data_IF_874152647675
#
_entry.id   IF_874152647675
#
_cell.length_a   1.000
_cell.length_b   1.000
_cell.length_c   1.000
_cell.angle_alpha   90.00
_cell.angle_beta   90.00
_cell.angle_gamma   90.00
#
_symmetry.space_group_name_H-M   'P 1'
#
loop_
_entity.id
_entity.type
_entity.pdbx_description
1 polymer ?
#
# COMPACT_ATOMS: atom_id res chain seq x y z
N UNK A 1 -5.96 -62.47 12.20
CA UNK A 1 -6.19 -62.65 10.47
C UNK A 1 -5.45 -61.51 9.44
N UNK A 2 -4.31 -62.00 9.48
CA UNK A 2 -3.56 -61.15 8.37
C UNK A 2 -4.02 -60.83 7.10
N UNK A 3 -3.99 -59.21 6.36
CA UNK A 3 -3.39 -59.19 5.20
C UNK A 3 -3.00 -57.88 4.73
N UNK A 4 -1.86 -57.95 4.89
CA UNK A 4 -0.49 -57.30 4.31
C UNK A 4 -0.71 -57.05 2.57
N UNK A 5 -1.26 -55.74 2.14
CA UNK A 5 -0.41 -54.87 1.03
C UNK A 5 0.04 -53.85 1.44
N UNK A 6 1.42 -54.13 0.29
CA UNK A 6 2.28 -53.00 0.36
C UNK A 6 2.33 -52.20 -0.93
N UNK A 7 2.68 -51.10 -0.97
CA UNK A 7 2.36 -49.76 -1.78
C UNK A 7 3.67 -48.57 -1.87
N UNK A 8 4.66 -49.19 -2.88
CA UNK A 8 5.89 -48.54 -2.60
C UNK A 8 5.75 -46.86 -2.21
N UNK A 9 6.55 -46.66 -2.19
CA UNK A 9 6.80 -45.23 -1.74
C UNK A 9 8.01 -44.75 -2.87
N UNK A 10 7.63 -44.01 -4.08
CA UNK A 10 8.13 -43.41 -5.17
C UNK A 10 8.22 -42.28 -4.35
N UNK A 11 9.95 -42.13 -3.79
CA UNK A 11 10.42 -40.51 -3.36
C UNK A 11 10.56 -39.58 -5.00
N UNK A 12 9.41 -38.57 -5.33
CA UNK A 12 9.96 -37.34 -5.90
C UNK A 12 10.43 -36.38 -5.29
N UNK A 13 11.98 -36.41 -5.47
CA UNK A 13 12.44 -35.09 -5.08
C UNK A 13 11.68 -33.81 -6.00
N UNK A 14 11.53 -33.05 -4.93
CA UNK A 14 11.77 -31.86 -5.07
C UNK A 14 12.71 -30.68 -5.12
N UNK A 15 12.86 -30.56 -6.49
CA UNK A 15 13.47 -29.79 -6.80
C UNK A 15 12.65 -28.61 -7.80
N UNK A 16 11.98 -27.77 -7.89
CA UNK A 16 11.32 -27.05 -9.00
C UNK A 16 10.21 -26.07 -8.65
N UNK A 17 10.62 -25.14 -8.10
CA UNK A 17 9.30 -23.94 -8.44
C UNK A 17 9.58 -22.83 -7.14
N UNK A 18 10.79 -22.18 -7.85
CA UNK A 18 11.37 -21.10 -7.98
C UNK A 18 11.92 -20.52 -9.03
N UNK A 19 10.59 -19.99 -10.24
CA UNK A 19 10.59 -19.42 -10.91
C UNK A 19 9.80 -18.29 -11.22
N UNK A 20 10.48 -16.99 -11.70
CA UNK A 20 10.27 -16.14 -12.18
C UNK A 20 9.37 -14.89 -11.90
N UNK A 21 9.90 -14.08 -10.87
CA UNK A 21 9.22 -12.75 -10.66
C UNK A 21 10.62 -12.08 -11.47
N UNK A 22 10.98 -11.84 -12.54
CA UNK A 22 12.28 -11.69 -13.22
C UNK A 22 11.85 -10.38 -14.55
N UNK A 23 11.03 -9.39 -14.13
CA UNK A 23 10.94 -8.57 -15.42
C UNK A 23 11.84 -8.16 -15.85
N UNK A 24 12.94 -8.71 -16.62
CA UNK A 24 13.88 -8.03 -17.57
C UNK A 24 13.97 -6.29 -18.08
N UNK A 25 14.70 -5.63 -17.74
CA UNK A 25 14.72 -4.27 -18.72
C UNK A 25 14.72 -4.51 -20.14
N UNK A 26 14.51 -4.30 -20.98
CA UNK A 26 14.03 -3.90 -22.12
C UNK A 26 15.82 -3.38 -22.76
N UNK A 27 16.76 -3.97 -23.38
CA UNK A 27 18.37 -3.62 -23.64
C UNK A 27 17.67 -2.46 -25.00
N UNK A 28 17.74 -1.53 -24.94
CA UNK A 28 18.04 -0.38 -25.64
C UNK A 28 19.89 -1.43 -26.32
N UNK A 29 19.59 -1.86 -27.51
CA UNK A 29 20.96 -1.64 -28.43
C UNK A 29 21.88 -0.91 -28.82
N UNK A 30 22.82 -0.41 -28.37
CA UNK A 30 23.96 0.48 -29.25
C UNK A 30 24.89 -1.13 -29.97
N UNK A 31 24.45 0.05 -30.92
CA UNK A 31 25.07 -0.39 -32.24
C UNK A 31 26.86 -0.36 -31.94
N UNK A 32 27.79 -1.18 -31.94
CA UNK A 32 29.24 -0.99 -31.99
C UNK A 32 29.34 -0.96 -33.08
N UNK A 33 29.85 0.36 -33.53
CA UNK A 33 30.71 0.30 -34.98
C UNK A 33 31.70 0.12 -34.64
N UNK A 34 32.63 -1.05 -34.89
CA UNK A 34 33.96 -1.22 -34.86
C UNK A 34 35.02 -0.11 -35.96
N UNK A 35 36.08 0.25 -35.06
CA UNK A 35 37.13 1.19 -36.04
C UNK A 35 38.04 0.17 -36.88
N UNK A 36 38.24 0.13 -37.92
CA UNK A 36 39.01 -0.20 -38.47
C UNK A 36 40.36 0.92 -39.29
N UNK A 37 41.29 0.57 -38.57
CA UNK A 37 42.89 0.93 -38.71
C UNK A 37 43.51 1.19 -39.55
N UNK A 38 43.37 1.94 -40.54
CA UNK A 38 44.34 2.34 -41.95
C UNK A 38 45.09 3.17 -41.81
N UNK A 39 46.94 3.05 -41.68
CA UNK A 39 47.42 3.90 -41.92
C UNK A 39 47.79 4.63 -42.76
N UNK A 40 48.18 5.85 -43.57
CA UNK A 40 49.81 6.35 -44.13
C UNK A 40 49.44 7.22 -45.82
N UNK A 41 49.79 8.47 -45.20
CA UNK A 41 50.43 9.36 -46.40
C UNK A 41 50.07 10.30 -46.72
N UNK A 42 51.02 11.23 -46.18
CA UNK A 42 50.58 12.76 -46.78
C UNK A 42 50.80 13.06 -48.26
N UNK A 43 49.51 14.11 -48.27
CA UNK A 43 50.36 14.92 -49.66
C UNK A 43 49.02 16.51 -49.17
N UNK A 44 49.78 17.44 -48.94
CA UNK A 44 49.35 18.89 -48.67
C UNK A 44 48.18 19.36 -50.65
N UNK A 45 47.17 20.44 -50.15
CA UNK A 45 46.96 21.00 -50.58
C UNK A 45 45.82 21.82 -49.53
N UNK A 46 45.54 23.08 -50.16
CA UNK A 46 43.67 24.03 -49.80
C UNK A 46 42.93 23.35 -49.38
N UNK A 47 42.45 23.75 -47.96
CA UNK A 47 40.86 23.93 -47.28
C UNK A 47 39.80 24.45 -47.89
N UNK A 48 38.92 24.01 -48.53
CA UNK A 48 37.72 24.66 -48.66
C UNK A 48 37.03 25.07 -47.32
N UNK A 49 36.70 26.42 -47.25
CA UNK A 49 35.79 26.56 -46.61
C UNK A 49 34.59 26.07 -45.95
N UNK A 50 34.52 25.09 -45.20
CA UNK A 50 32.74 24.28 -45.39
C UNK A 50 32.54 25.45 -44.44
N UNK A 51 31.23 26.13 -45.08
CA UNK A 51 30.11 27.13 -44.48
C UNK A 51 29.36 26.20 -43.79
N UNK A 52 29.37 26.04 -42.10
CA UNK A 52 28.60 25.27 -40.88
C UNK A 52 26.93 25.41 -41.16
N UNK A 53 26.32 24.67 -42.34
CA UNK A 53 25.15 25.01 -42.51
C UNK A 53 24.32 24.60 -40.52
N UNK A 54 23.28 25.89 -40.05
CA UNK A 54 23.06 25.76 -38.83
C UNK A 54 22.01 24.19 -38.63
N UNK A 55 22.14 23.49 -37.33
CA UNK A 55 21.67 22.12 -37.37
C UNK A 55 20.10 22.42 -37.81
N UNK A 56 19.76 21.43 -38.67
CA UNK A 56 18.15 21.55 -38.70
C UNK A 56 17.27 21.40 -38.05
N UNK A 57 16.33 22.26 -37.37
CA UNK A 57 15.53 22.28 -36.42
C UNK A 57 14.55 20.65 -36.91
N UNK A 58 14.53 19.63 -36.10
CA UNK A 58 13.85 18.45 -36.30
C UNK A 58 12.62 19.32 -36.67
N UNK A 59 11.85 18.76 -38.27
CA UNK A 59 10.49 19.05 -38.72
C UNK A 59 9.25 18.20 -37.74
N UNK A 60 8.69 18.59 -37.25
CA UNK A 60 7.23 18.21 -36.37
C UNK A 60 6.92 18.04 -37.69
N UNK A 61 6.48 16.53 -37.51
CA UNK A 61 5.22 15.84 -38.40
C UNK A 61 4.30 16.06 -38.00
N UNK A 62 3.16 16.80 -38.46
CA UNK A 62 1.72 16.68 -37.90
C UNK A 62 0.59 15.84 -38.13
N UNK A 63 1.31 15.09 -39.06
CA UNK A 63 0.61 13.72 -38.92
C UNK A 63 0.52 12.51 -38.59
N UNK A 64 1.55 12.69 -37.58
CA UNK A 64 1.41 11.88 -36.55
C UNK A 64 0.59 12.35 -35.20
N UNK A 65 -0.31 11.90 -34.87
CA UNK A 65 -0.97 11.82 -33.52
C UNK A 65 0.09 12.19 -32.27
N UNK A 66 0.92 11.44 -32.13
CA UNK A 66 2.11 11.54 -30.65
C UNK A 66 1.53 10.75 -29.19
N UNK A 67 0.40 9.85 -29.53
CA UNK A 67 0.63 9.45 -28.48
C UNK A 67 1.75 9.58 -27.52
N UNK A 68 2.90 9.06 -27.43
CA UNK A 68 3.69 8.82 -26.54
C UNK A 68 3.49 10.50 -25.69
N UNK A 69 3.85 11.39 -26.66
CA UNK A 69 3.66 12.58 -26.05
C UNK A 69 2.65 13.16 -25.13
N UNK A 70 1.28 12.49 -25.03
CA UNK A 70 0.17 12.66 -24.50
C UNK A 70 0.54 11.90 -23.03
N UNK A 71 1.33 10.58 -23.01
CA UNK A 71 1.63 10.27 -22.03
C UNK A 71 2.65 10.62 -21.19
N UNK A 72 3.70 11.29 -22.03
CA UNK A 72 5.00 12.25 -21.28
C UNK A 72 4.10 13.39 -20.68
N UNK A 73 3.10 14.15 -21.23
CA UNK A 73 2.50 15.07 -20.66
C UNK A 73 1.70 14.68 -19.27
N UNK A 74 1.19 13.78 -19.18
CA UNK A 74 0.53 13.20 -18.23
C UNK A 74 1.68 13.10 -17.10
N UNK A 75 2.24 12.47 -17.51
CA UNK A 75 3.42 11.99 -16.34
C UNK A 75 4.41 12.98 -15.68
N UNK A 76 4.18 14.44 -16.55
CA UNK A 76 5.20 15.26 -16.02
C UNK A 76 3.78 15.80 -15.20
N UNK A 77 2.38 16.12 -15.27
CA UNK A 77 1.54 16.30 -14.77
C UNK A 77 1.12 15.62 -13.55
N UNK A 78 1.59 14.66 -13.29
CA UNK A 78 1.24 13.66 -12.36
C UNK A 78 2.65 13.61 -11.54
N UNK A 79 4.00 13.96 -12.53
CA UNK A 79 5.09 14.51 -11.26
C UNK A 79 4.80 15.46 -10.96
N UNK A 80 4.20 16.57 -11.32
CA UNK A 80 3.51 18.00 -10.08
C UNK A 80 3.07 17.77 -9.49
N UNK A 81 2.01 17.03 -9.44
CA UNK A 81 1.24 16.89 -8.51
C UNK A 81 1.42 16.19 -7.36
N UNK A 82 2.15 15.64 -7.46
CA UNK A 82 2.75 14.26 -6.41
C UNK A 82 1.71 13.32 -6.21
N UNK A 83 1.86 12.42 -5.23
CA UNK A 83 1.04 11.18 -4.89
C UNK A 83 0.75 11.72 -3.12
N UNK A 84 -0.55 11.10 -2.71
CA UNK A 84 -0.70 11.54 -1.65
C UNK A 84 -1.34 9.89 -1.16
N UNK A 85 -1.11 9.72 0.12
CA UNK A 85 -1.47 8.28 0.92
C UNK A 85 -1.63 7.97 2.32
N UNK A 86 -3.33 7.67 3.01
CA UNK A 86 -3.11 8.05 4.34
C UNK A 86 -3.39 6.59 4.77
N UNK A 87 -2.88 5.67 5.73
CA UNK A 87 -2.87 4.52 5.91
C UNK A 87 -2.88 4.63 7.48
N UNK A 88 -4.30 3.92 7.86
CA UNK A 88 -4.36 3.72 9.09
C UNK A 88 -3.78 2.56 10.06
N UNK A 89 -3.14 2.26 11.20
CA UNK A 89 -2.97 0.88 11.33
C UNK A 89 -3.54 0.92 12.52
N UNK A 90 -4.17 -0.51 12.60
CA UNK A 90 -5.06 -0.88 14.18
C UNK A 90 -5.21 -2.38 14.17
N UNK A 91 -5.13 -2.48 15.49
CA UNK A 91 -4.97 -3.62 15.95
C UNK A 91 -4.65 -3.81 17.74
N UNK A 92 -4.09 -5.26 18.31
CA UNK A 92 -4.30 -5.16 19.69
C UNK A 92 -2.65 -4.27 19.98
N UNK A 93 -2.92 -4.02 21.57
CA UNK A 93 -1.71 -3.47 21.76
C UNK A 93 -0.24 -4.40 22.30
N UNK A 94 0.97 -3.72 21.70
CA UNK A 94 1.95 -4.74 21.77
C UNK A 94 2.24 -5.74 20.67
N UNK A 95 1.78 -5.47 18.91
CA UNK A 95 1.59 -6.17 18.36
C UNK A 95 2.31 -5.54 17.63
N UNK A 96 3.40 -4.47 17.54
CA UNK A 96 3.94 -3.63 16.91
C UNK A 96 4.46 -3.23 15.50
N UNK A 97 2.61 -2.21 15.78
CA UNK A 97 2.01 -1.50 14.75
C UNK A 97 3.07 -0.29 14.21
N UNK A 98 3.18 0.64 15.58
CA UNK A 98 4.05 1.79 15.33
C UNK A 98 5.84 1.55 14.84
N UNK A 99 5.75 -0.01 15.27
CA UNK A 99 7.57 -0.64 14.99
C UNK A 99 7.51 -1.00 13.83
N UNK A 100 6.51 -1.31 12.70
CA UNK A 100 6.18 -1.99 11.03
C UNK A 100 6.08 -0.68 10.74
N UNK A 101 5.49 0.28 10.81
CA UNK A 101 5.16 1.95 10.38
C UNK A 101 6.61 2.48 10.21
N UNK A 102 7.28 2.35 11.56
CA UNK A 102 8.83 3.15 11.29
C UNK A 102 9.54 2.40 10.37
N UNK A 103 9.44 0.98 10.13
CA UNK A 103 10.26 0.00 9.37
C UNK A 103 9.85 0.54 7.52
N UNK A 104 8.54 1.01 7.67
CA UNK A 104 7.97 1.39 6.15
C UNK A 104 8.65 2.42 5.59
N UNK A 105 8.88 3.68 6.70
CA UNK A 105 9.73 4.31 6.37
C UNK A 105 11.08 4.37 6.21
N UNK A 106 12.35 3.51 7.31
CA UNK A 106 12.94 3.47 7.01
C UNK A 106 13.58 2.42 5.89
N UNK A 107 12.67 1.73 5.17
CA UNK A 107 13.13 0.85 4.25
C UNK A 107 12.98 1.76 2.50
N UNK A 108 14.03 1.12 1.57
CA UNK A 108 14.09 1.84 0.61
C UNK A 108 13.24 2.95 -0.28
N UNK A 109 11.80 2.95 0.50
CA UNK A 109 11.34 4.34 0.00
C UNK A 109 11.97 5.46 0.31
N UNK A 110 12.63 5.50 1.66
CA UNK A 110 12.90 6.68 2.05
C UNK A 110 14.66 6.63 2.05
N UNK A 111 15.20 7.59 1.31
CA UNK A 111 16.53 7.78 1.01
C UNK A 111 17.22 9.08 1.96
N UNK A 112 15.75 9.69 2.43
CA UNK A 112 16.37 11.52 3.21
C UNK A 112 15.42 11.27 4.17
N UNK A 113 15.35 10.59 4.90
CA UNK A 113 14.39 10.62 6.59
C UNK A 113 15.58 11.17 7.33
N UNK A 114 15.42 12.23 8.13
CA UNK A 114 16.01 12.66 8.78
C UNK A 114 16.05 12.12 10.21
N UNK A 115 17.19 11.24 10.38
CA UNK A 115 17.26 10.60 11.42
C UNK A 115 17.03 11.18 12.70
N UNK A 116 15.71 11.07 13.11
CA UNK A 116 15.81 11.41 14.34
C UNK A 116 16.58 10.68 15.44
N UNK A 117 16.94 10.48 17.04
CA UNK A 117 17.90 10.32 17.68
C UNK A 117 17.28 8.63 18.02
N UNK A 118 18.20 7.51 17.88
CA UNK A 118 18.06 6.42 18.25
C UNK A 118 17.63 6.19 20.18
N UNK A 119 16.88 6.31 20.99
CA UNK A 119 17.01 5.68 21.86
C UNK A 119 15.95 6.38 22.90
N UNK A 120 14.34 6.69 22.54
CA UNK A 120 13.11 6.75 23.13
C UNK A 120 12.31 5.27 22.71
N UNK A 121 12.18 4.85 23.72
CA UNK A 121 11.70 3.21 23.78
C UNK A 121 9.99 4.13 23.21
N UNK A 122 9.83 3.18 22.36
CA UNK A 122 8.31 4.06 21.60
C UNK A 122 6.93 3.62 23.00
N UNK A 123 6.91 5.53 23.12
CA UNK A 123 5.47 5.49 24.25
C UNK A 123 4.51 4.65 23.60
N UNK A 124 3.62 3.64 24.70
CA UNK A 124 2.17 3.10 24.42
C UNK A 124 1.44 4.55 23.85
N UNK A 125 0.75 3.85 22.71
CA UNK A 125 -0.20 5.20 21.92
C UNK A 125 -0.98 5.45 22.39
N UNK A 126 -1.65 6.86 23.18
CA UNK A 126 -2.91 6.81 24.07
C UNK A 126 -3.93 7.81 23.19
N UNK A 127 -3.37 8.28 21.94
CA UNK A 127 -4.53 8.99 21.24
C UNK A 127 -4.17 8.53 19.48
N UNK A 128 -5.24 8.67 18.99
CA UNK A 128 -5.37 8.65 17.55
C UNK A 128 -4.42 9.90 17.33
N UNK A 129 -2.66 9.00 16.70
CA UNK A 129 -1.69 10.04 15.84
C UNK A 129 -1.24 9.98 14.65
N UNK A 130 -1.11 11.11 13.82
CA UNK A 130 -1.24 11.11 12.45
C UNK A 130 0.06 12.12 12.06
N UNK A 131 0.92 11.00 11.63
CA UNK A 131 2.40 11.67 10.94
C UNK A 131 2.51 11.75 9.69
N UNK A 132 2.91 12.51 9.19
CA UNK A 132 3.55 12.78 7.66
C UNK A 132 4.67 12.53 6.97
N UNK A 133 5.14 12.17 6.20
CA UNK A 133 6.90 12.17 6.03
C UNK A 133 6.62 12.34 4.30
N UNK A 134 6.98 13.44 3.97
CA UNK A 134 7.18 13.77 2.33
C UNK A 134 8.39 13.01 1.84
N UNK A 135 8.52 12.04 0.82
CA UNK A 135 9.40 11.37 0.21
C UNK A 135 9.27 11.94 -1.25
N UNK A 136 10.70 12.10 -1.17
CA UNK A 136 11.06 12.62 -2.54
C UNK A 136 12.04 11.69 -3.50
N UNK A 137 11.67 11.28 -4.47
CA UNK A 137 12.31 10.01 -5.11
C UNK A 137 12.78 10.62 -6.97
N UNK A 138 13.80 10.92 -7.47
CA UNK A 138 13.57 11.27 -9.04
C UNK A 138 13.01 12.32 -9.47
N UNK A 139 12.57 13.27 -8.55
CA UNK A 139 11.60 14.86 -8.94
C UNK A 139 10.06 13.94 -8.71
N UNK A 140 9.63 13.21 -7.87
CA UNK A 140 8.23 13.29 -7.76
C UNK A 140 8.20 13.43 -6.47
N UNK A 141 7.12 13.43 -5.70
CA UNK A 141 6.91 13.96 -4.58
C UNK A 141 5.64 12.88 -3.88
N UNK A 142 5.78 12.41 -2.71
CA UNK A 142 4.80 11.10 -1.99
C UNK A 142 4.91 11.63 -0.50
N UNK A 143 3.54 12.11 -0.57
CA UNK A 143 2.95 12.66 0.93
C UNK A 143 2.50 11.01 1.54
N UNK A 144 3.19 10.65 2.66
CA UNK A 144 2.55 9.43 3.33
C UNK A 144 2.48 9.77 4.23
N UNK A 145 1.07 9.59 4.72
CA UNK A 145 0.19 10.00 6.37
C UNK A 145 0.14 8.62 6.90
N UNK A 146 1.02 8.55 8.13
CA UNK A 146 0.43 6.80 8.52
C UNK A 146 -0.06 7.40 9.77
N UNK A 147 -1.58 7.05 10.24
CA UNK A 147 -2.27 7.33 11.35
C UNK A 147 -2.01 6.02 12.24
N UNK A 148 -1.37 6.78 13.49
CA UNK A 148 -1.34 5.61 14.48
C UNK A 148 -2.60 5.35 15.52
N UNK A 149 -3.14 4.25 15.79
CA UNK A 149 -4.28 4.00 16.74
C UNK A 149 -3.95 3.44 17.86
N UNK A 150 -4.29 3.93 19.05
CA UNK A 150 -4.68 2.98 20.27
C UNK A 150 -4.40 1.63 20.26
N UNK A 151 -3.95 0.79 20.72
CA UNK A 151 -4.05 -0.77 21.29
C UNK A 151 -5.37 -1.11 21.69
N UNK A 152 -6.56 -1.80 21.25
CA UNK A 152 -7.43 -2.31 21.82
C UNK A 152 -7.35 -3.51 22.39
N UNK A 153 -7.83 -4.32 23.26
CA UNK A 153 -8.11 -5.65 23.77
C UNK A 153 -6.82 -5.34 25.01
N UNK A 154 -6.71 -4.74 25.89
CA UNK A 154 -5.95 -4.51 27.09
C UNK A 154 -6.84 -4.11 28.12
N UNK A 155 -8.02 -3.12 27.62
CA UNK A 155 -9.32 -3.00 28.92
C UNK A 155 -10.15 -3.61 29.15
N UNK A 156 -10.71 -3.70 30.46
CA UNK A 156 -10.85 -4.65 31.28
C UNK A 156 -12.62 -4.85 30.47
N UNK A 157 -13.01 -3.85 29.65
CA UNK A 157 -14.27 -3.59 28.71
C UNK A 157 -13.85 -2.85 27.46
N UNK A 158 -13.95 -4.13 26.60
CA UNK A 158 -13.57 -3.62 24.79
C UNK A 158 -15.09 -3.73 24.07
N UNK A 159 -15.74 -3.42 24.94
CA UNK A 159 -17.36 -3.05 24.34
C UNK A 159 -16.73 -1.86 23.57
N UNK A 160 -17.72 -1.83 22.19
CA UNK A 160 -17.41 -0.58 21.10
C UNK A 160 -15.68 -0.41 20.81
N UNK A 161 -15.20 -1.31 20.93
CA UNK A 161 -13.26 -0.61 21.20
C UNK A 161 -13.22 -0.49 19.50
N UNK A 162 -13.84 -0.37 18.80
CA UNK A 162 -14.00 0.07 17.25
C UNK A 162 -14.90 1.64 17.34
N UNK A 163 -15.51 2.05 17.98
CA UNK A 163 -16.16 3.32 17.67
C UNK A 163 -15.40 4.10 17.25
N UNK A 164 -14.59 4.59 18.24
CA UNK A 164 -13.04 5.67 18.38
C UNK A 164 -12.64 5.72 16.66
N UNK A 165 -12.22 4.51 16.43
CA UNK A 165 -11.56 4.27 14.77
C UNK A 165 -12.70 4.58 13.58
N UNK A 166 -13.72 4.11 13.90
CA UNK A 166 -14.82 4.39 13.04
C UNK A 166 -15.25 6.06 12.75
N UNK A 167 -15.28 6.60 14.41
CA UNK A 167 -15.36 8.15 14.09
C UNK A 167 -14.61 8.70 13.43
N UNK A 168 -13.37 8.63 13.87
CA UNK A 168 -12.29 9.32 13.00
C UNK A 168 -12.02 9.11 11.50
N UNK A 169 -12.73 8.10 11.19
CA UNK A 169 -12.60 7.96 9.93
C UNK A 169 -13.56 8.83 9.46
N UNK A 170 -15.45 8.71 9.35
CA UNK A 170 -16.38 9.32 9.14
C UNK A 170 -15.54 10.88 9.41
N UNK A 171 -15.05 11.00 10.20
CA UNK A 171 -14.48 12.72 10.61
C UNK A 171 -13.47 13.14 9.56
N UNK A 172 -12.65 12.27 8.84
CA UNK A 172 -12.16 12.36 7.67
C UNK A 172 -13.11 12.50 6.69
N UNK A 173 -13.53 11.98 6.56
CA UNK A 173 -14.99 11.74 5.65
C UNK A 173 -15.51 13.14 5.24
N UNK A 174 -16.11 13.90 6.32
CA UNK A 174 -16.54 14.74 7.00
C UNK A 174 -15.93 15.83 6.66
N UNK A 175 -14.52 16.00 7.15
CA UNK A 175 -13.77 17.13 6.84
C UNK A 175 -13.29 17.02 4.69
N UNK A 176 -13.51 15.87 3.78
CA UNK A 176 -13.21 16.49 2.68
C UNK A 176 -14.74 16.78 1.89
N UNK A 177 -16.19 16.53 2.66
CA UNK A 177 -16.78 16.40 2.15
C UNK A 177 -17.26 18.12 2.55
N UNK A 178 -16.89 18.89 3.70
CA UNK A 178 -16.99 20.08 3.76
C UNK A 178 -16.38 21.23 2.78
N UNK A 179 -14.90 20.44 2.83
CA UNK A 179 -14.46 21.47 1.37
C UNK A 179 -14.84 21.18 0.12
N UNK A 180 -15.23 20.17 -0.47
CA UNK A 180 -15.80 19.68 -1.39
C UNK A 180 -17.28 20.46 -1.92
N UNK A 181 -17.77 21.23 -0.51
CA UNK A 181 -19.27 21.92 -0.66
C UNK A 181 -18.86 23.11 -0.87
N UNK A 182 -17.63 23.47 -0.10
CA UNK A 182 -17.50 25.09 -0.24
C UNK A 182 -17.18 25.65 -1.20
N UNK A 183 -17.95 26.71 -1.51
CA UNK A 183 -17.59 27.39 -2.55
C UNK A 183 -16.48 27.84 -3.16
N UNK A 184 -15.90 28.43 -2.21
CA UNK A 184 -14.46 29.08 -2.27
C UNK A 184 -13.42 28.12 -2.35
N UNK A 185 -13.78 27.05 -2.15
CA UNK A 185 -12.73 25.77 -2.50
C UNK A 185 -11.24 26.25 -3.14
N UNK A 186 -10.22 25.24 -2.55
CA UNK A 186 -9.04 25.37 -3.33
C UNK A 186 -9.10 24.83 -4.76
N UNK A 187 -8.57 25.38 -5.75
CA UNK A 187 -8.86 24.18 -7.28
C UNK A 187 -8.18 22.17 -6.75
N UNK A 188 -7.25 22.36 -5.71
CA UNK A 188 -7.40 20.85 -5.28
C UNK A 188 -7.62 21.09 -3.58
N UNK A 189 -8.72 20.08 -3.62
CA UNK A 189 -9.05 19.62 -1.96
C UNK A 189 -7.53 18.68 -1.57
N UNK A 190 -7.11 19.09 -0.57
CA UNK A 190 -6.27 17.85 0.15
C UNK A 190 -7.02 16.86 0.70
N UNK A 191 -6.27 15.60 0.37
CA UNK A 191 -7.00 14.54 0.64
C UNK A 191 -6.46 13.93 1.98
N UNK A 192 -7.59 14.04 2.74
CA UNK A 192 -7.66 13.88 4.14
C UNK A 192 -7.96 12.37 4.71
N UNK A 193 -8.64 11.66 3.40
CA UNK A 193 -10.01 10.70 3.39
C UNK A 193 -8.57 9.54 3.97
N UNK A 194 -8.70 8.16 4.85
CA UNK A 194 -8.05 7.43 5.17
C UNK A 194 -8.58 6.23 3.82
N UNK A 195 -7.21 6.11 3.27
CA UNK A 195 -7.54 5.07 2.01
C UNK A 195 -7.24 3.52 2.20
N UNK A 196 -6.79 3.67 3.24
CA UNK A 196 -6.25 1.78 3.80
C UNK A 196 -6.16 2.12 5.38
N UNK A 197 -6.62 0.59 5.50
CA UNK A 197 -6.26 0.06 6.99
C UNK A 197 -5.73 -0.83 7.03
N UNK A 198 -4.40 -1.57 7.72
CA UNK A 198 -3.75 -2.18 8.16
C UNK A 198 -4.61 -2.74 9.12
N UNK A 199 -4.64 -4.27 9.28
CA UNK A 199 -5.67 -4.67 10.61
C UNK A 199 -4.26 -5.88 11.48
N UNK A 200 -3.81 -5.65 12.59
CA UNK A 200 -2.65 -6.60 12.99
C UNK A 200 -3.20 -7.47 13.71
N UNK A 201 -3.35 -8.92 13.16
CA UNK A 201 -3.91 -9.80 13.30
C UNK A 201 -2.61 -10.64 15.23
N UNK A 202 -2.91 -10.70 15.74
CA UNK A 202 -2.12 -11.40 16.31
C UNK A 202 -1.42 -12.33 15.83
N UNK A 203 -0.18 -13.51 15.97
CA UNK A 203 0.27 -14.52 15.60
C UNK A 203 -0.11 -15.76 16.83
N UNK A 204 -1.39 -15.91 16.76
CA UNK A 204 -1.82 -17.36 17.80
C UNK A 204 -1.61 -18.71 17.33
N UNK A 205 -1.63 -18.80 15.63
CA UNK A 205 -1.72 -19.99 14.78
C UNK A 205 -2.85 -20.60 15.00
N UNK A 206 -3.52 -20.27 15.46
CA UNK A 206 -5.18 -20.97 16.08
C UNK A 206 -6.12 -21.03 15.02
N UNK A 207 -6.96 -19.41 15.64
CA UNK A 207 -7.93 -18.55 14.66
C UNK A 207 -8.14 -17.36 15.13
N UNK A 208 -9.27 -16.97 14.46
CA UNK A 208 -9.10 -15.16 14.59
C UNK A 208 -9.92 -15.05 16.30
N UNK A 209 -9.85 -14.52 16.66
CA UNK A 209 -10.96 -14.10 18.00
C UNK A 209 -12.11 -13.45 17.44
N UNK A 210 -13.22 -13.72 18.18
CA UNK A 210 -14.68 -12.81 18.13
C UNK A 210 -14.10 -10.91 18.19
N UNK A 211 -13.33 -10.89 18.40
CA UNK A 211 -13.44 -9.11 19.07
C UNK A 211 -12.64 -8.69 17.36
N UNK A 212 -11.22 -9.70 16.21
CA UNK A 212 -10.96 -9.36 15.50
C UNK A 212 -11.70 -9.61 13.94
N UNK A 213 -12.51 -10.10 14.37
CA UNK A 213 -13.87 -10.82 13.54
C UNK A 213 -14.95 -9.72 13.61
N UNK A 214 -15.15 -9.17 14.85
CA UNK A 214 -16.53 -8.14 14.52
C UNK A 214 -15.53 -7.21 14.39
N UNK A 215 -14.20 -6.59 14.38
CA UNK A 215 -13.44 -5.40 14.17
C UNK A 215 -13.75 -5.15 13.05
N UNK A 216 -13.13 -6.23 12.02
CA UNK A 216 -12.80 -6.13 10.63
C UNK A 216 -14.39 -5.86 10.05
N UNK A 217 -15.06 -6.90 10.65
CA UNK A 217 -16.82 -6.95 9.82
C UNK A 217 -17.28 -5.21 9.87
N UNK A 218 -17.05 -4.23 10.50
CA UNK A 218 -17.36 -3.22 11.01
C UNK A 218 -16.59 -2.20 10.11
N UNK A 219 -15.17 -2.52 10.06
CA UNK A 219 -14.15 -1.47 9.52
C UNK A 219 -14.23 -1.55 7.81
N UNK A 220 -14.41 -2.77 7.36
CA UNK A 220 -14.50 -3.43 5.80
C UNK A 220 -15.70 -2.60 5.43
N UNK A 221 -16.65 -2.04 5.74
CA UNK A 221 -17.71 -1.38 5.11
C UNK A 221 -17.50 -0.01 5.19
N UNK A 222 -16.47 0.70 5.69
CA UNK A 222 -16.01 1.84 5.66
C UNK A 222 -14.56 2.61 5.44
N UNK A 223 -13.63 1.20 4.86
CA UNK A 223 -12.46 1.71 4.58
C UNK A 223 -11.73 0.32 3.93
N UNK A 224 -10.55 0.75 3.33
CA UNK A 224 -10.27 -0.72 2.74
C UNK A 224 -9.18 -1.67 3.79
N UNK A 225 -9.25 -2.90 3.83
CA UNK A 225 -8.43 -3.52 4.85
C UNK A 225 -7.61 -3.99 4.18
N UNK A 226 -6.41 -4.05 4.57
CA UNK A 226 -4.98 -5.24 4.56
C UNK A 226 -4.56 -5.75 5.80
N UNK A 227 -5.57 -7.45 6.40
CA UNK A 227 -4.92 -7.76 6.98
C UNK A 227 -3.43 -8.47 7.29
N UNK A 228 -2.73 -8.23 8.66
CA UNK A 228 -1.53 -8.65 8.74
C UNK A 228 -1.45 -9.52 9.72
N UNK A 229 -0.29 -10.35 9.82
CA UNK A 229 -0.09 -11.66 11.33
C UNK A 229 0.94 -10.58 11.25
N UNK A 230 0.92 -10.27 12.65
CA UNK A 230 1.71 -9.43 13.51
C UNK A 230 3.01 -10.50 13.92
N UNK A 231 4.56 -9.78 13.93
CA UNK A 231 5.51 -10.94 13.98
C UNK A 231 5.70 -11.88 14.12
N UNK A 232 5.35 -12.27 12.59
CA UNK A 232 5.25 -13.45 12.19
C UNK A 232 6.23 -14.55 12.09
N UNK A 233 7.77 -14.07 13.00
CA UNK A 233 9.09 -14.17 13.23
C UNK A 233 8.94 -15.52 14.66
N UNK A 234 7.57 -15.17 15.65
CA UNK A 234 6.92 -16.78 16.33
C UNK A 234 6.23 -17.88 16.25
N UNK A 235 5.68 -17.17 14.78
CA UNK A 235 5.17 -18.87 14.15
C UNK A 235 6.28 -19.37 13.04
N UNK A 236 6.39 -20.88 13.38
CA UNK A 236 7.15 -21.77 11.88
C UNK A 236 6.34 -21.54 10.69
N UNK A 237 7.38 -21.71 9.34
CA UNK A 237 6.17 -21.96 8.56
C UNK A 237 5.34 -22.57 8.01
N UNK A 238 5.12 -24.04 8.93
CA UNK A 238 3.59 -24.59 8.26
C UNK A 238 2.63 -24.20 9.29
N UNK A 239 2.94 -23.59 10.78
CA UNK A 239 2.00 -22.80 11.69
C UNK A 239 1.14 -21.77 10.80
N UNK A 240 2.42 -20.67 10.16
CA UNK A 240 2.30 -19.79 9.47
C UNK A 240 0.83 -19.99 8.28
N UNK A 241 1.25 -20.87 7.14
CA UNK A 241 0.87 -21.53 6.32
C UNK A 241 -0.81 -21.89 6.75
N UNK A 242 -0.71 -22.43 8.03
CA UNK A 242 -1.90 -22.94 8.60
C UNK A 242 -2.66 -22.18 8.65
N UNK A 243 -2.08 -20.80 9.61
CA UNK A 243 -2.86 -20.11 10.22
C UNK A 243 -3.64 -18.97 8.97
N UNK A 244 -2.81 -18.96 7.83
CA UNK A 244 -3.01 -17.96 7.26
C UNK A 244 -4.16 -18.64 6.56
N UNK A 245 -4.45 -19.79 5.90
CA UNK A 245 -5.72 -20.29 5.76
C UNK A 245 -6.54 -20.50 6.39
N UNK A 246 -6.34 -20.45 7.26
CA UNK A 246 -7.14 -20.34 8.66
C UNK A 246 -7.95 -19.34 8.76
N UNK A 247 -7.38 -18.05 8.62
CA UNK A 247 -8.08 -17.08 8.71
C UNK A 247 -8.83 -16.40 7.36
N UNK A 248 -8.14 -17.11 6.39
CA UNK A 248 -8.89 -16.93 4.90
C UNK A 248 -10.63 -17.58 5.00
N UNK A 249 -10.57 -18.34 5.81
CA UNK A 249 -11.86 -19.17 5.51
C UNK A 249 -12.68 -18.77 6.88
N UNK A 250 -11.99 -18.05 7.32
CA UNK A 250 -12.73 -17.33 8.70
C UNK A 250 -13.36 -15.95 7.89
N UNK A 251 -12.43 -15.22 7.35
CA UNK A 251 -13.11 -14.29 6.49
C UNK A 251 -14.45 -13.90 5.81
N UNK A 252 -13.80 -15.29 5.10
CA UNK A 252 -15.07 -15.71 4.40
C UNK A 252 -16.72 -15.92 4.97
N UNK A 253 -16.27 -17.04 5.94
CA UNK A 253 -17.77 -17.62 6.84
C UNK A 253 -18.15 -16.39 7.42
N UNK A 254 -17.40 -14.99 7.71
CA UNK A 254 -18.13 -14.48 8.56
C UNK A 254 -18.86 -12.73 7.53
N UNK A 255 -18.40 -13.42 6.07
CA UNK A 255 -18.37 -12.26 4.58
C UNK A 255 -17.87 -10.69 5.07
N UNK A 256 -16.58 -11.30 5.21
CA UNK A 256 -15.85 -10.09 5.67
C UNK A 256 -14.84 -9.80 4.75
N UNK A 257 -14.94 -9.16 3.85
CA UNK A 257 -14.43 -8.50 2.33
C UNK A 257 -13.12 -7.43 3.05
N UNK A 258 -11.67 -8.51 2.44
CA UNK A 258 -10.63 -7.71 2.25
C UNK A 258 -10.36 -6.69 1.07
N UNK A 259 -9.49 -6.52 1.03
CA UNK A 259 -8.77 -5.33 0.01
C UNK A 259 -7.45 -6.38 -0.24
N UNK A 260 -7.45 -6.88 -1.67
CA UNK A 260 -8.33 -6.52 -3.07
C UNK A 260 -9.59 -7.19 -3.00
N UNK A 261 -10.44 -6.39 -3.21
CA UNK A 261 -12.32 -7.59 -3.32
C UNK A 261 -12.35 -7.55 -4.65
N UNK A 262 -12.99 -8.75 -4.96
CA UNK A 262 -13.17 -8.99 -6.36
C UNK A 262 -14.37 -8.42 -7.39
N UNK A 263 -15.22 -8.01 -6.68
CA UNK A 263 -16.07 -6.85 -7.01
C UNK A 263 -15.08 -6.12 -7.91
N UNK A 264 -14.15 -5.52 -7.77
CA UNK A 264 -13.55 -4.29 -8.10
C UNK A 264 -12.40 -4.42 -9.00
N UNK A 265 -12.07 -5.66 -9.64
CA UNK A 265 -11.34 -5.97 -10.64
C UNK A 265 -11.83 -5.91 -12.25
N UNK A 266 -11.01 -5.08 -12.74
CA UNK A 266 -11.35 -3.96 -13.62
C UNK A 266 -11.16 -4.96 -15.30
N UNK A 267 -10.34 -5.40 -15.50
CA UNK A 267 -9.87 -6.49 -15.95
C UNK A 267 -9.73 -7.87 -16.27
N UNK A 268 -8.90 -8.73 -16.96
CA UNK A 268 -8.56 -9.82 -16.31
C UNK A 268 -6.75 -9.85 -15.99
N UNK A 269 -6.23 -9.21 -16.38
CA UNK A 269 -4.67 -8.87 -16.14
C UNK A 269 -4.49 -8.51 -14.34
N UNK A 270 -5.60 -7.59 -13.70
CA UNK A 270 -5.92 -6.99 -12.68
C UNK A 270 -6.58 -8.20 -11.76
N UNK A 271 -7.26 -9.39 -12.47
CA UNK A 271 -7.96 -10.02 -11.83
C UNK A 271 -6.83 -11.29 -11.43
N UNK A 272 -6.22 -11.56 -12.10
CA UNK A 272 -4.76 -12.27 -12.46
C UNK A 272 -3.77 -11.61 -11.02
N UNK A 273 -3.67 -10.36 -11.07
CA UNK A 273 -2.82 -9.78 -10.30
C UNK A 273 -3.05 -9.83 -9.00
N UNK A 274 -4.42 -9.69 -8.96
CA UNK A 274 -4.83 -9.78 -7.46
C UNK A 274 -5.33 -10.80 -6.71
N UNK A 275 -5.78 -12.07 -7.65
CA UNK A 275 -6.09 -13.68 -7.06
C UNK A 275 -4.75 -13.63 -6.64
N UNK A 276 -3.42 -13.27 -6.84
CA UNK A 276 -2.37 -13.87 -6.49
C UNK A 276 -2.00 -12.63 -4.82
N UNK A 277 -2.34 -11.61 -5.22
CA UNK A 277 -2.76 -10.90 -3.61
C UNK A 277 -3.66 -11.61 -2.57
N UNK A 278 -4.43 -12.45 -3.01
CA UNK A 278 -5.84 -12.89 -2.33
C UNK A 278 -5.14 -14.14 -1.31
N UNK A 279 -4.30 -14.86 -2.32
CA UNK A 279 -3.32 -15.94 -1.97
C UNK A 279 -2.68 -15.40 -0.86
N UNK A 280 -2.17 -14.81 -1.08
CA UNK A 280 -0.81 -14.32 0.04
C UNK A 280 -1.58 -13.34 1.34
N UNK A 281 -2.88 -12.85 0.82
CA UNK A 281 -3.65 -12.24 2.47
C UNK A 281 -3.98 -13.67 3.60
N UNK A 282 -3.83 -13.29 4.99
CA UNK A 282 -3.03 -12.09 5.79
C UNK A 282 -1.05 -12.15 5.26
N UNK A 283 -0.93 -11.14 5.39
CA UNK A 283 0.82 -11.14 4.99
C UNK A 283 1.31 -11.03 6.06
N UNK A 284 2.83 -12.24 6.32
CA UNK A 284 3.22 -12.51 7.74
C UNK A 284 4.15 -11.46 7.75
N UNK A 285 4.05 -10.34 8.52
CA UNK A 285 5.09 -9.45 8.70
C UNK A 285 6.06 -9.32 10.32
N UNK A 286 6.96 -8.69 10.08
CA UNK A 286 8.10 -8.40 11.15
C UNK A 286 7.99 -7.36 10.91
N UNK A 287 7.82 -6.22 11.61
CA UNK A 287 8.83 -5.05 12.08
C UNK A 287 10.11 -4.99 13.16
N UNK A 288 10.76 -4.11 12.83
CA UNK A 288 12.47 -3.83 12.91
C UNK A 288 12.66 -1.92 12.71
N UNK A 289 13.02 -1.77 13.89
CA UNK A 289 13.77 -0.45 13.97
C UNK A 289 15.38 -0.28 13.97
N UNK A 290 15.80 -1.77 13.62
CA UNK A 290 17.10 -2.15 14.54
C UNK A 290 18.15 -2.43 12.53
N UNK A 291 19.24 -1.37 12.81
CA UNK A 291 19.66 -2.09 11.80
C UNK A 291 21.17 -2.59 11.78
N UNK A 292 21.25 -4.10 11.05
CA UNK A 292 21.91 -4.40 11.11
C UNK A 292 23.06 -4.39 10.04
N UNK A 293 24.94 -4.52 10.16
CA UNK A 293 25.55 -4.89 9.48
C UNK A 293 25.91 -5.77 9.05
N UNK A 294 25.28 -6.70 8.01
CA UNK A 294 25.91 -8.05 7.44
C UNK A 294 26.16 -8.03 5.83
N UNK A 295 27.76 -8.78 5.98
CA UNK A 295 28.15 -8.28 4.39
C UNK A 295 28.43 -7.13 3.63
N UNK A 296 28.62 -6.15 4.63
CA UNK A 296 29.19 -4.38 4.25
C UNK A 296 28.24 -3.82 3.87
N UNK A 297 26.28 -4.49 4.05
CA UNK A 297 25.63 -4.04 3.96
C UNK A 297 24.41 -3.99 4.96
N UNK A 298 24.40 -2.44 5.21
CA UNK A 298 22.68 -2.55 6.28
C UNK A 298 21.53 -2.83 5.88
N UNK A 299 20.77 -3.33 6.74
CA UNK A 299 19.59 -4.61 6.42
C UNK A 299 19.26 -3.93 7.80
N UNK A 300 17.64 -3.81 7.56
CA UNK A 300 16.78 -3.79 9.05
C UNK A 300 16.29 -5.11 9.51
N UNK A 301 16.38 -5.63 10.76
CA UNK A 301 16.76 -6.94 10.88
C UNK A 301 16.23 -6.35 12.00
N UNK A 302 15.82 -8.01 12.99
CA UNK A 302 14.98 -8.39 14.10
C UNK A 302 16.34 -9.61 14.65
N UNK A 303 17.36 -9.13 15.95
CA UNK A 303 18.08 -10.28 15.78
C UNK A 303 16.91 -11.48 17.11
N UNK A 304 17.22 -12.84 17.11
CA UNK A 304 16.50 -13.36 17.72
C UNK A 304 17.57 -14.57 18.25
N UNK A 305 17.02 -15.33 19.45
CA UNK A 305 18.46 -16.32 19.78
C UNK A 305 19.07 -17.39 18.87
N UNK A 306 18.02 -17.12 17.47
CA UNK A 306 18.11 -18.27 16.67
C UNK A 306 18.84 -17.98 15.48
N UNK A 307 19.12 -16.79 15.18
CA UNK A 307 19.56 -15.59 13.91
C UNK A 307 19.03 -14.63 13.47
N UNK A 308 19.52 -13.58 13.04
CA UNK A 308 18.62 -12.67 12.67
C UNK A 308 17.52 -12.64 11.69
N UNK A 309 16.52 -12.23 11.78
CA UNK A 309 15.31 -11.79 11.32
C UNK A 309 15.77 -10.50 10.01
N UNK A 310 15.76 -10.80 8.67
CA UNK A 310 15.86 -9.68 7.74
C UNK A 310 14.83 -9.28 7.35
N UNK A 311 14.27 -7.93 7.42
CA UNK A 311 12.88 -7.84 7.26
C UNK A 311 12.29 -7.43 5.35
N UNK A 312 13.40 -7.69 4.71
CA UNK A 312 13.10 -7.47 3.04
C UNK A 312 13.54 -9.13 2.44
N UNK A 313 13.65 -9.81 3.56
CA UNK A 313 14.07 -10.89 3.34
C UNK A 313 12.31 -11.86 3.13
N UNK A 314 12.10 -11.94 1.60
CA UNK A 314 10.91 -13.18 1.23
C UNK A 314 10.99 -13.87 2.03
N UNK A 315 12.17 -14.84 2.61
CA UNK A 315 12.14 -16.16 3.14
C UNK A 315 11.94 -16.12 4.60
N UNK A 316 12.35 -14.77 5.21
CA UNK A 316 11.78 -14.73 6.67
C UNK A 316 10.44 -14.02 7.10
N UNK A 317 10.06 -12.92 5.98
CA UNK A 317 8.60 -12.53 6.19
C UNK A 317 8.05 -11.78 4.99
N UNK A 318 7.29 -11.88 4.90
CA UNK A 318 5.97 -10.79 3.66
C UNK A 318 6.01 -9.71 3.51
N UNK A 319 7.23 -8.92 4.66
CA UNK A 319 6.93 -7.22 4.38
C UNK A 319 7.37 -6.49 3.33
N UNK A 320 7.71 -7.10 2.44
CA UNK A 320 8.44 -6.87 0.51
C UNK A 320 7.16 -6.39 -0.10
N UNK A 321 6.20 -7.67 0.31
CA UNK A 321 4.83 -7.48 -0.47
C UNK A 321 3.78 -6.83 0.12
N UNK A 322 3.83 -6.43 1.02
CA UNK A 322 3.28 -5.74 1.99
C UNK A 322 3.23 -4.48 1.12
N UNK A 323 4.60 -4.12 1.08
CA UNK A 323 5.01 -2.42 0.97
C UNK A 323 4.61 -2.41 -0.56
N UNK A 324 5.36 -3.34 -1.23
CA UNK A 324 5.07 -3.36 -2.94
C UNK A 324 3.28 -3.25 -3.10
N UNK A 325 2.90 -3.90 -2.89
CA UNK A 325 0.82 -3.85 -2.59
C UNK A 325 0.63 -2.00 -2.17
N UNK A 326 1.42 -1.70 -1.45
CA UNK A 326 1.24 -0.24 -0.48
C UNK A 326 1.55 0.74 -1.53
N UNK A 327 2.23 0.43 -2.32
CA UNK A 327 2.88 1.98 -2.98
C UNK A 327 3.59 1.65 -4.33
N UNK A 328 4.00 0.24 -4.54
CA UNK A 328 4.08 0.10 -6.35
C UNK A 328 3.15 -0.22 -6.92
N UNK A 329 2.40 -1.12 -6.49
CA UNK A 329 1.43 -1.53 -7.34
C UNK A 329 -0.32 -1.17 -6.77
N UNK A 330 -0.64 -0.59 -6.07
CA UNK A 330 -1.71 -0.55 -5.45
C UNK A 330 -2.05 0.73 -4.87
N UNK A 331 -1.23 1.50 -5.24
CA UNK A 331 -1.71 2.64 -4.64
C UNK A 331 -3.03 3.22 -4.88
N UNK A 332 -2.75 3.68 -6.43
CA UNK A 332 -4.07 4.62 -7.08
C UNK A 332 -5.02 3.85 -7.05
N UNK A 333 -4.96 2.35 -7.13
CA UNK A 333 -6.31 1.75 -7.15
C UNK A 333 -6.99 1.53 -5.77
N UNK A 334 -6.23 1.43 -4.49
CA UNK A 334 -6.94 1.84 -2.97
C UNK A 334 -7.33 3.05 -3.14
N UNK A 335 -7.03 4.35 -3.57
CA UNK A 335 -7.56 5.61 -3.33
C UNK A 335 -8.90 5.49 -4.51
N UNK A 336 -8.89 4.97 -5.78
CA UNK A 336 -9.79 4.96 -6.66
C UNK A 336 -11.12 4.22 -5.90
N UNK A 337 -10.84 3.18 -5.50
CA UNK A 337 -12.09 2.26 -4.66
C UNK A 337 -12.89 3.08 -3.21
N UNK A 338 -11.52 4.08 -2.50
CA UNK A 338 -11.76 5.08 -1.65
C UNK A 338 -12.47 5.73 -1.96
N UNK A 339 -12.34 6.66 -2.99
CA UNK A 339 -13.21 7.74 -3.72
C UNK A 339 -14.69 7.31 -3.68
N UNK A 340 -14.56 6.04 -4.66
CA UNK A 340 -16.24 5.32 -5.69
C UNK A 340 -16.65 5.00 -5.11
N UNK A 341 -16.41 4.04 -3.92
CA UNK A 341 -17.37 3.19 -2.85
C UNK A 341 -17.03 3.70 -1.31
N UNK A 342 -16.23 3.94 -0.89
CA UNK A 342 -16.43 4.52 0.71
C UNK A 342 -16.81 5.10 1.27
N UNK A 343 -16.11 6.47 0.40
CA UNK A 343 -16.52 7.54 0.49
C UNK A 343 -17.57 8.13 -0.05
N UNK A 344 -18.09 7.72 -1.48
CA UNK A 344 -19.39 7.77 -1.94
C UNK A 344 -20.57 7.49 -0.85
N UNK A 345 -20.61 6.37 -0.61
CA UNK A 345 -21.29 6.13 0.45
C UNK A 345 -21.55 6.65 1.88
N UNK A 346 -20.50 7.30 2.04
CA UNK A 346 -20.78 8.20 3.12
C UNK A 346 -21.19 9.28 2.47
N UNK A 347 -20.98 9.90 1.71
CA UNK A 347 -21.70 10.91 0.96
C UNK A 347 -23.28 11.57 0.79
N UNK A 348 -23.60 9.85 -0.31
CA UNK A 348 -24.57 9.50 -0.16
C UNK A 348 -25.63 9.31 1.31
N UNK A 349 -24.95 9.04 2.44
CA UNK A 349 -25.74 9.24 3.53
C UNK A 349 -25.49 10.23 4.07
N UNK A 350 -24.71 10.99 4.06
CA UNK A 350 -25.41 12.26 5.11
C UNK A 350 -26.13 13.53 4.54
N UNK A 351 -25.91 13.45 2.71
CA UNK A 351 -26.91 14.73 2.06
C UNK A 351 -28.10 14.02 2.34
N UNK A 352 -28.51 13.06 2.62
CA UNK A 352 -29.70 12.38 2.86
C UNK A 352 -29.90 12.54 4.03
N UNK A 353 -29.04 12.40 5.08
CA UNK A 353 -29.87 12.80 6.74
C UNK A 353 -30.00 14.26 6.14
N UNK A 354 -29.13 15.14 5.67
CA UNK A 354 -29.33 16.62 5.73
C UNK A 354 -30.82 16.77 4.66
N UNK A 355 -31.25 16.41 3.69
CA UNK A 355 -32.27 16.43 3.34
C UNK A 355 -33.59 16.21 3.95
N UNK A 356 -33.35 15.34 4.77
CA UNK A 356 -34.57 14.76 5.45
C UNK A 356 -35.03 15.73 6.62
N UNK A 357 -33.75 15.92 7.60
CA UNK A 357 -33.67 17.20 8.13
C UNK A 357 -34.61 18.47 7.96
N UNK A 358 -34.00 19.16 6.52
CA UNK A 358 -34.53 20.20 6.34
C UNK A 358 -36.22 20.48 5.66
N UNK A 359 -36.48 18.68 5.24
CA UNK A 359 -37.88 18.46 5.13
C UNK A 359 -39.02 18.74 6.37
N UNK A 360 -38.56 18.16 7.30
CA UNK A 360 -39.23 17.66 8.43
C UNK A 360 -39.00 19.18 9.55
N UNK A 361 -38.24 20.32 9.19
CA UNK A 361 -38.56 21.62 9.86
C UNK A 361 -39.45 22.56 8.73
N UNK A 362 -39.50 21.80 7.31
CA UNK A 362 -41.39 22.65 6.31
C UNK A 362 -42.40 22.74 6.95
N UNK A 363 -42.52 21.28 7.52
CA UNK A 363 -44.07 21.08 7.81
C UNK A 363 -44.16 21.34 9.30
N UNK A 364 -43.39 22.36 9.80
CA UNK A 364 -43.85 22.76 10.85
C UNK A 364 -44.46 24.49 11.01
N UNK A 365 -44.53 24.69 9.84
CA UNK A 365 -45.35 26.35 9.99
C UNK A 365 -46.79 26.03 9.92
N UNK A 366 -47.59 25.67 11.00
CA UNK A 366 -49.29 25.94 10.50
C UNK A 366 -49.32 27.85 10.97
N UNK A 367 -49.70 28.21 9.62
CA UNK A 367 -50.35 29.58 9.26
C UNK A 367 -51.49 29.72 10.23
N UNK A 368 -51.56 30.24 11.63
CA UNK A 368 -52.93 30.88 11.71
C UNK A 368 -53.09 32.45 11.71
N UNK A 369 -53.21 32.36 10.58
CA UNK A 369 -54.31 33.59 10.48
C UNK A 369 -55.76 33.34 11.01
N UNK A 370 -55.88 33.85 12.41
CA UNK A 370 -57.29 34.49 12.41
C UNK A 370 -57.11 36.12 12.80
N UNK A 371 -58.83 35.99 11.62
CA UNK A 371 -59.44 37.45 11.70
C UNK A 371 -59.41 38.61 12.98
#
# INVERSE_FOLDING_TARGET
MSLLVGGACERLSGSDCVSHWRIEPEQTGSEVISSHSYNSSNSSMADPVISEMPPEKPSVDFSYVGIDAILEQMRRKAMKQGFELNIMVVGQSGLGKSTLMNTLFKSKVSRKSVMGTAEERIPKTIEIKSISHDIEEKGVRMKLTVIDTPGFGDQINNENCWQPIMKFINEQYEQYLQEEININRKKRIPDSRVHCCIYFIPPTGHCLRPLDVEFMRRLSKVVNIVPVIAKADTLTLEERDFFKKKIREELRANNIDVYPQKEFDEDTEDRLINEKIREMIPFAVVGSDQEYQVNGRRLLGRKTKWGTIEVENIAHCEFAYLRDLLIRTHMQNIKDITSSIHYEMYRVRRLNENNMQANGLSEHHPASHEI
#
